data_IF_263759196495
#
_entry.id   IF_263759196495
#
_cell.length_a   1.000
_cell.length_b   1.000
_cell.length_c   1.000
_cell.angle_alpha   90.00
_cell.angle_beta   90.00
_cell.angle_gamma   90.00
#
_symmetry.space_group_name_H-M   'P 1'
#
loop_
_entity.id
_entity.type
_entity.pdbx_description
1 polymer ?
#
# COMPACT_ATOMS: atom_id res chain seq x y z
N UNK A 1 -16.85 -10.87 -10.59
CA UNK A 1 -16.27 -10.12 -9.63
C UNK A 1 -15.97 -9.03 -9.47
N UNK A 2 -14.98 -8.87 -8.50
CA UNK A 2 -14.20 -7.68 -8.75
C UNK A 2 -13.67 -6.97 -10.02
N UNK A 3 -13.45 -6.26 -10.45
CA UNK A 3 -12.37 -5.93 -11.65
C UNK A 3 -11.33 -5.04 -11.20
N UNK A 4 -10.63 -5.74 -9.47
CA UNK A 4 -9.88 -5.03 -9.73
C UNK A 4 -8.47 -5.89 -9.66
N UNK A 5 -7.67 -5.10 -10.34
CA UNK A 5 -6.18 -5.84 -10.26
C UNK A 5 -5.59 -6.58 -9.13
N UNK A 6 -4.91 -7.53 -8.97
CA UNK A 6 -4.33 -8.49 -8.09
C UNK A 6 -2.84 -8.47 -8.31
N UNK A 7 -2.16 -7.77 -7.21
CA UNK A 7 -1.03 -7.86 -7.22
C UNK A 7 -0.64 -8.73 -6.35
N UNK A 8 0.89 -9.41 -6.94
CA UNK A 8 1.49 -9.98 -6.04
C UNK A 8 3.18 -10.24 -6.52
N UNK A 9 3.79 -10.06 -4.74
CA UNK A 9 5.06 -10.38 -5.14
C UNK A 9 6.06 -11.51 -4.77
N UNK A 10 6.92 -11.78 -4.23
CA UNK A 10 7.22 -12.69 -2.98
C UNK A 10 8.10 -13.75 -3.85
N UNK A 11 7.32 -14.72 -5.43
CA UNK A 11 7.99 -15.95 -6.02
C UNK A 11 9.07 -15.05 -6.81
N UNK A 12 8.52 -13.73 -6.98
CA UNK A 12 9.58 -12.90 -7.77
C UNK A 12 10.32 -12.00 -7.49
N UNK A 13 11.41 -12.10 -6.89
CA UNK A 13 11.87 -11.23 -6.02
C UNK A 13 12.06 -10.08 -6.62
N UNK A 14 12.59 -9.80 -8.18
CA UNK A 14 12.95 -8.68 -8.66
C UNK A 14 12.05 -7.69 -9.22
N UNK A 15 10.63 -8.72 -9.45
CA UNK A 15 9.65 -8.01 -10.28
C UNK A 15 8.45 -8.19 -9.11
N UNK A 16 7.75 -7.03 -9.66
CA UNK A 16 6.13 -7.10 -9.26
C UNK A 16 4.92 -8.12 -9.55
N UNK A 17 4.50 -8.97 -9.16
CA UNK A 17 3.76 -9.77 -10.07
C UNK A 17 1.86 -8.87 -9.71
N UNK A 18 1.44 -8.66 -11.35
CA UNK A 18 -0.13 -8.29 -11.60
C UNK A 18 -0.78 -9.28 -12.26
N UNK A 19 -1.97 -9.23 -11.54
CA UNK A 19 -2.60 -10.13 -12.08
C UNK A 19 -4.31 -9.73 -11.99
N UNK A 20 -4.45 -9.99 -13.19
CA UNK A 20 -5.88 -9.11 -13.36
C UNK A 20 -7.28 -9.57 -12.87
N UNK A 21 -7.32 -11.18 -12.48
CA UNK A 21 -8.05 -11.89 -12.29
C UNK A 21 -8.15 -12.88 -10.50
N UNK A 22 -8.23 -12.37 -9.74
CA UNK A 22 -8.09 -13.17 -8.79
C UNK A 22 -7.79 -14.63 -8.83
N UNK A 23 -8.98 -15.25 -9.43
CA UNK A 23 -9.57 -16.55 -9.80
C UNK A 23 -8.34 -17.07 -10.19
N UNK A 24 -7.21 -16.40 -11.00
CA UNK A 24 -6.14 -17.13 -12.12
C UNK A 24 -5.24 -16.56 -11.25
N UNK A 25 -4.91 -16.12 -10.50
CA UNK A 25 -3.63 -15.35 -10.27
C UNK A 25 -3.17 -16.57 -8.96
N UNK A 26 -3.49 -17.44 -8.54
CA UNK A 26 -2.84 -18.44 -8.06
C UNK A 26 -2.29 -19.65 -8.67
N UNK A 27 -2.69 -19.84 -9.77
CA UNK A 27 -2.94 -21.26 -10.45
C UNK A 27 -2.13 -20.87 -12.03
N UNK A 28 -1.49 -19.28 -12.15
CA UNK A 28 -0.37 -19.87 -13.32
C UNK A 28 0.18 -18.82 -12.76
N UNK A 29 1.63 -19.00 -12.49
CA UNK A 29 2.61 -17.75 -12.04
C UNK A 29 2.67 -16.73 -13.57
N UNK A 30 3.04 -17.55 -14.77
CA UNK A 30 3.02 -17.04 -15.89
C UNK A 30 1.98 -15.48 -16.51
N UNK A 31 0.71 -15.99 -16.12
CA UNK A 31 0.20 -14.60 -15.90
C UNK A 31 0.58 -13.41 -15.19
N UNK A 32 1.09 -14.10 -14.29
CA UNK A 32 1.61 -12.38 -13.47
C UNK A 32 2.94 -11.79 -13.97
N UNK A 33 3.82 -12.82 -14.35
CA UNK A 33 4.60 -11.69 -14.95
C UNK A 33 3.95 -10.98 -15.63
N UNK A 34 3.63 -11.68 -17.34
CA UNK A 34 2.49 -11.22 -18.07
C UNK A 34 2.37 -9.77 -17.79
N UNK A 35 1.81 -9.54 -16.42
CA UNK A 35 0.59 -8.63 -16.04
C UNK A 35 1.45 -7.57 -15.37
N UNK A 36 2.55 -8.22 -14.74
CA UNK A 36 3.47 -7.08 -14.63
C UNK A 36 4.21 -6.38 -15.28
N UNK A 37 4.83 -6.72 -16.31
CA UNK A 37 5.41 -6.03 -17.55
C UNK A 37 5.00 -5.11 -17.88
N UNK A 38 3.28 -5.31 -18.20
CA UNK A 38 2.52 -4.47 -18.42
C UNK A 38 2.67 -3.46 -17.76
N UNK A 39 2.27 -3.85 -16.32
CA UNK A 39 2.08 -2.48 -14.95
C UNK A 39 3.11 -1.56 -15.37
N UNK A 40 4.21 -2.20 -15.21
CA UNK A 40 5.53 -1.74 -15.80
C UNK A 40 5.57 -0.51 -17.04
N UNK A 41 5.05 -1.08 -18.04
CA UNK A 41 5.27 -0.02 -19.08
C UNK A 41 3.58 1.08 -19.47
N UNK A 42 2.68 0.28 -18.29
CA UNK A 42 1.57 1.18 -18.31
C UNK A 42 1.64 1.26 -16.76
N UNK A 43 1.81 2.42 -16.30
CA UNK A 43 1.99 2.65 -14.76
C UNK A 43 0.45 3.18 -14.12
N UNK A 44 -0.59 3.41 -15.18
CA UNK A 44 -2.11 4.07 -14.94
C UNK A 44 -2.64 2.81 -14.29
N UNK A 45 -1.97 1.20 -14.79
CA UNK A 45 -3.09 -0.07 -14.65
C UNK A 45 -2.50 -0.10 -12.67
N UNK A 46 -1.61 0.60 -11.93
CA UNK A 46 -1.85 0.81 -11.00
C UNK A 46 -2.97 1.09 -9.83
N UNK A 47 -3.65 1.58 -10.94
CA UNK A 47 -4.89 2.86 -9.93
C UNK A 47 -5.83 1.46 -9.26
N UNK A 48 -6.89 1.44 -8.94
CA UNK A 48 -7.50 0.44 -8.03
C UNK A 48 -7.11 -1.09 -7.79
N UNK A 49 -5.52 -0.99 -8.13
CA UNK A 49 -5.05 -2.58 -8.01
C UNK A 49 -5.08 -3.00 -6.42
N UNK A 50 -4.97 -4.64 -6.75
CA UNK A 50 -5.09 -4.98 -5.25
C UNK A 50 -4.18 -6.15 -5.08
N UNK A 51 -3.65 -5.89 -3.53
CA UNK A 51 -2.13 -6.71 -3.27
C UNK A 51 -2.78 -7.54 -2.36
N UNK A 52 -2.61 -9.07 -2.02
CA UNK A 52 -3.47 -9.27 -1.54
C UNK A 52 -2.62 -10.54 -0.97
N UNK A 53 -2.60 -11.30 0.62
CA UNK A 53 -1.93 -11.84 1.27
C UNK A 53 -0.46 -12.64 0.78
N UNK A 54 0.00 -10.87 0.55
CA UNK A 54 1.89 -11.37 -0.03
C UNK A 54 2.94 -10.52 0.71
N UNK A 55 3.98 -11.07 0.30
CA UNK A 55 4.69 -10.18 0.89
C UNK A 55 5.66 -9.16 0.16
N UNK A 56 6.09 -8.06 0.68
CA UNK A 56 6.28 -7.07 -0.33
C UNK A 56 7.20 -6.36 0.04
N UNK A 57 8.41 -6.82 -0.54
CA UNK A 57 9.94 -6.22 0.18
C UNK A 57 10.88 -5.70 -0.55
N UNK A 58 11.89 -4.67 0.05
CA UNK A 58 13.00 -4.24 -0.27
C UNK A 58 12.98 -4.22 -2.03
N UNK A 59 11.93 -3.06 -1.87
CA UNK A 59 12.13 -2.00 -3.13
C UNK A 59 12.11 -0.75 -3.15
N UNK A 60 12.22 0.42 -3.98
CA UNK A 60 11.79 1.43 -4.31
C UNK A 60 10.58 1.43 -5.34
N UNK A 61 9.47 2.22 -4.93
CA UNK A 61 8.60 2.37 -6.42
C UNK A 61 8.29 3.88 -6.25
N UNK A 62 8.99 4.47 -7.31
CA UNK A 62 9.11 5.89 -8.06
C UNK A 62 7.82 6.27 -8.71
N UNK A 63 7.32 7.77 -8.25
CA UNK A 63 6.55 8.52 -9.43
C UNK A 63 5.54 7.61 -10.19
N UNK A 64 4.92 6.80 -8.94
CA UNK A 64 3.27 5.96 -10.26
C UNK A 64 2.19 6.46 -8.76
N UNK A 65 1.20 6.36 -10.22
CA UNK A 65 -0.23 6.18 -9.59
C UNK A 65 -0.31 5.21 -9.12
N UNK A 66 -0.72 5.27 -7.87
CA UNK A 66 -1.17 4.07 -7.23
C UNK A 66 -2.47 4.55 -6.80
N UNK A 67 -3.64 5.32 -7.05
CA UNK A 67 -4.83 6.04 -6.41
C UNK A 67 -5.22 4.72 -6.52
N UNK A 68 -6.07 4.25 -4.66
CA UNK A 68 -7.15 3.66 -4.62
C UNK A 68 -6.61 2.07 -4.27
N UNK A 69 -5.85 2.01 -4.17
CA UNK A 69 -4.84 0.30 -4.34
C UNK A 69 -5.26 0.20 -2.98
N UNK A 70 -5.14 -1.11 -2.71
CA UNK A 70 -5.34 -1.95 -1.42
C UNK A 70 -4.48 -3.11 -1.54
N UNK A 71 -3.60 -3.12 -0.17
CA UNK A 71 -2.81 -3.92 0.00
C UNK A 71 -3.83 -4.65 1.70
N UNK A 72 -4.19 -5.52 1.03
CA UNK A 72 -5.15 -6.52 2.20
C UNK A 72 -4.14 -8.02 2.85
N UNK A 73 -4.20 -8.16 3.99
CA UNK A 73 -3.70 -9.22 4.54
C UNK A 73 -2.26 -9.49 4.35
N UNK A 74 -1.47 -8.10 4.00
CA UNK A 74 0.05 -8.12 3.43
C UNK A 74 0.85 -8.16 4.85
N UNK A 75 2.30 -8.26 3.87
CA UNK A 75 3.52 -7.60 4.82
C UNK A 75 4.34 -6.86 3.47
N UNK A 76 4.23 -5.66 4.14
CA UNK A 76 4.89 -4.53 2.98
C UNK A 76 6.05 -4.42 4.05
N UNK A 77 7.32 -4.31 3.81
CA UNK A 77 8.56 -4.32 4.41
C UNK A 77 10.03 -3.98 3.63
N UNK A 78 10.75 -2.73 4.25
CA UNK A 78 11.60 -2.25 3.72
C UNK A 78 11.01 -1.64 1.99
N UNK A 79 10.35 -1.57 1.80
CA UNK A 79 9.64 -0.72 0.53
C UNK A 79 9.72 0.97 0.71
N UNK A 80 10.40 1.82 -0.22
CA UNK A 80 10.39 2.45 -0.22
C UNK A 80 9.25 3.18 -1.24
N UNK A 81 8.60 4.20 -1.31
CA UNK A 81 7.07 4.93 -1.96
C UNK A 81 7.70 6.16 -1.91
N UNK A 82 8.25 6.91 -3.22
CA UNK A 82 8.48 7.90 -3.22
C UNK A 82 7.81 8.68 -4.75
N UNK A 83 7.32 9.39 -4.18
CA UNK A 83 6.62 10.60 -4.69
C UNK A 83 5.14 10.15 -5.67
N UNK A 84 4.95 8.55 -4.58
CA UNK A 84 3.65 7.90 -5.19
C UNK A 84 2.30 8.81 -4.92
N UNK A 85 1.45 8.81 -5.69
CA UNK A 85 -0.22 9.15 -5.74
C UNK A 85 -0.95 8.13 -5.21
N UNK A 86 -0.80 7.89 -3.64
CA UNK A 86 -1.73 6.98 -2.88
C UNK A 86 -3.29 7.81 -2.19
N UNK A 87 -3.80 8.46 -3.17
CA UNK A 87 -4.47 8.76 -2.81
C UNK A 87 -5.57 7.74 -2.65
N UNK A 88 -6.32 7.39 -1.23
CA UNK A 88 -7.50 6.83 -1.33
C UNK A 88 -6.95 5.27 -1.27
N UNK A 89 -5.69 5.18 -1.34
CA UNK A 89 -5.14 3.63 -0.76
C UNK A 89 -5.87 3.09 0.79
N UNK A 90 -5.66 2.05 0.92
CA UNK A 90 -6.03 0.94 1.51
C UNK A 90 -5.44 -0.19 2.13
N UNK A 91 -5.14 -0.31 3.41
CA UNK A 91 -3.89 -1.41 4.10
C UNK A 91 -5.05 -2.00 4.82
N UNK A 92 -6.19 -3.09 4.78
CA UNK A 92 -7.14 -3.75 5.44
C UNK A 92 -6.00 -4.98 6.00
N UNK A 93 -5.20 -4.94 7.45
CA UNK A 93 -5.19 -6.45 7.81
C UNK A 93 -3.50 -6.20 7.49
N UNK A 94 -3.31 -4.96 7.11
CA UNK A 94 -1.69 -5.31 6.33
C UNK A 94 -0.42 -4.79 8.03
N UNK A 95 0.43 -5.23 8.04
CA UNK A 95 2.17 -4.52 8.43
C UNK A 95 2.42 -3.75 7.69
N UNK A 96 3.00 -3.01 7.86
CA UNK A 96 4.12 -1.76 7.37
C UNK A 96 5.43 -1.81 8.39
N UNK A 97 6.57 -2.64 7.87
CA UNK A 97 7.36 -2.65 8.18
C UNK A 97 8.83 -1.88 7.54
N UNK A 98 9.70 -0.89 8.05
CA UNK A 98 10.79 -0.28 7.49
C UNK A 98 10.43 0.43 6.41
N UNK A 99 9.07 0.58 6.34
CA UNK A 99 8.62 1.33 4.87
C UNK A 99 8.77 3.03 5.02
N UNK A 100 8.82 3.29 3.94
CA UNK A 100 8.50 5.19 3.77
C UNK A 100 7.90 5.55 2.68
N UNK A 101 6.98 6.49 2.80
CA UNK A 101 5.99 7.52 2.25
C UNK A 101 6.43 8.59 1.77
N UNK A 102 7.81 8.85 2.03
CA UNK A 102 8.25 10.28 1.65
C UNK A 102 7.67 10.98 0.53
N UNK A 103 7.12 11.74 0.69
CA UNK A 103 6.66 13.15 -0.36
C UNK A 103 5.57 12.35 -0.62
N UNK A 104 4.93 11.18 -0.44
CA UNK A 104 3.53 10.53 -1.41
C UNK A 104 2.36 11.58 -0.76
N UNK A 105 1.47 11.14 -1.68
CA UNK A 105 0.32 11.74 -1.42
C UNK A 105 -0.83 11.11 -1.25
N UNK A 106 -1.16 10.61 0.29
CA UNK A 106 -1.60 9.48 1.22
C UNK A 106 -3.16 10.53 1.53
N UNK A 107 -3.70 11.02 0.61
CA UNK A 107 -5.00 12.16 0.90
C UNK A 107 -6.01 10.68 1.08
N UNK A 108 -6.88 11.14 2.40
CA UNK A 108 -7.75 10.33 2.77
C UNK A 108 -7.60 8.39 2.73
N UNK A 109 -5.90 8.09 2.90
CA UNK A 109 -5.60 6.51 2.55
C UNK A 109 -6.74 6.16 3.82
N UNK A 110 -6.39 4.99 4.16
CA UNK A 110 -7.56 4.23 5.05
C UNK A 110 -6.43 3.26 5.79
N UNK A 111 -5.91 3.35 6.98
CA UNK A 111 -4.90 3.06 7.76
C UNK A 111 -5.28 1.99 8.64
N UNK A 112 -6.86 1.68 8.88
CA UNK A 112 -7.21 1.26 10.35
C UNK A 112 -6.82 0.11 10.73
N UNK A 113 -6.90 -1.19 10.06
CA UNK A 113 -6.54 -1.98 10.52
C UNK A 113 -4.75 -2.53 10.21
N UNK A 114 -4.68 -1.66 10.07
CA UNK A 114 -3.04 -1.42 9.89
C UNK A 114 -1.63 -1.40 11.07
N UNK A 115 -0.87 -2.01 10.95
CA UNK A 115 0.31 -2.25 12.25
C UNK A 115 1.18 -1.66 11.67
N UNK A 116 2.05 -1.02 12.11
CA UNK A 116 3.59 -0.02 12.02
C UNK A 116 4.63 -0.17 12.55
N UNK A 117 5.74 -0.52 11.92
CA UNK A 117 7.00 -0.38 12.66
C UNK A 117 7.88 0.11 11.57
N UNK A 118 8.71 1.17 12.32
CA UNK A 118 9.76 1.96 11.81
C UNK A 118 9.33 1.93 10.37
N UNK A 119 8.44 3.12 10.15
CA UNK A 119 7.63 3.28 9.05
C UNK A 119 7.27 4.79 8.96
N UNK A 120 7.95 5.48 8.32
CA UNK A 120 7.81 6.86 8.00
C UNK A 120 6.82 7.75 7.23
N UNK A 121 6.63 8.93 7.70
CA UNK A 121 5.71 9.14 6.64
C UNK A 121 6.03 10.71 6.68
N UNK A 122 7.28 10.91 6.96
CA UNK A 122 8.06 12.27 6.56
C UNK A 122 7.37 12.97 4.88
N UNK A 123 7.44 14.45 4.66
CA UNK A 123 6.60 14.93 4.12
C UNK A 123 5.53 14.52 3.24
N UNK A 124 4.89 13.62 3.91
CA UNK A 124 3.33 12.97 2.73
C UNK A 124 2.47 13.80 3.17
N UNK A 125 1.61 13.92 2.67
CA UNK A 125 0.11 14.57 2.24
C UNK A 125 -0.83 13.96 3.34
N UNK A 126 -0.83 13.93 4.42
CA UNK A 126 -2.02 12.81 5.00
C UNK A 126 -3.33 13.05 5.73
N UNK A 127 -3.74 14.65 4.95
CA UNK A 127 -5.07 15.21 4.99
C UNK A 127 -6.27 14.14 4.70
N UNK A 128 -7.01 13.92 5.67
CA UNK A 128 -8.03 13.15 6.28
C UNK A 128 -7.79 11.10 6.19
N UNK A 129 -6.31 11.18 6.03
CA UNK A 129 -5.95 9.92 6.36
C UNK A 129 -6.30 9.45 7.58
N UNK A 130 -6.49 8.09 7.73
CA UNK A 130 -7.19 7.40 8.85
C UNK A 130 -6.63 6.41 9.19
N UNK A 131 -5.87 6.48 10.93
CA UNK A 131 -5.29 5.52 11.73
C UNK A 131 -5.73 5.16 12.42
N UNK A 132 -5.12 3.93 13.30
CA UNK A 132 -5.86 3.63 14.51
C UNK A 132 -4.93 4.19 15.58
N UNK A 133 -6.11 4.82 16.68
CA UNK A 133 -5.21 5.96 17.35
C UNK A 133 -4.33 5.37 18.21
N UNK A 134 -4.39 3.87 18.71
CA UNK A 134 -3.22 3.15 19.25
C UNK A 134 -1.75 3.54 18.56
N UNK A 135 -2.03 3.89 17.31
CA UNK A 135 -0.49 3.48 16.27
C UNK A 135 0.47 4.95 16.39
N UNK A 136 -0.64 5.72 16.82
CA UNK A 136 0.18 7.03 17.25
C UNK A 136 1.46 7.18 17.65
N UNK A 137 2.26 6.31 18.48
CA UNK A 137 3.20 6.61 19.16
C UNK A 137 4.22 5.95 18.46
N UNK A 138 3.60 5.18 17.33
CA UNK A 138 4.54 4.38 16.09
C UNK A 138 4.83 4.86 14.63
N UNK A 139 4.51 5.97 15.14
CA UNK A 139 4.35 6.84 13.78
C UNK A 139 5.52 8.23 13.89
N UNK A 140 6.55 8.06 12.61
CA UNK A 140 7.18 9.00 12.20
C UNK A 140 6.37 10.16 11.79
N UNK A 141 5.50 11.40 11.83
CA UNK A 141 5.11 11.73 11.24
C UNK A 141 5.28 13.59 11.92
N UNK A 142 5.32 14.65 11.56
CA UNK A 142 5.11 15.93 12.02
C UNK A 142 3.57 16.59 13.10
N UNK A 143 3.77 17.59 13.36
CA UNK A 143 2.41 17.93 14.52
C UNK A 143 1.89 18.43 13.47
N UNK A 144 2.19 19.20 12.07
CA UNK A 144 1.49 19.38 11.50
C UNK A 144 0.35 18.30 11.20
N UNK A 145 1.08 17.43 10.30
CA UNK A 145 0.38 15.88 10.20
C UNK A 145 -0.45 15.41 10.76
N UNK A 146 -0.24 15.34 12.34
CA UNK A 146 -1.26 15.00 13.36
C UNK A 146 -2.45 15.80 13.34
N UNK A 147 -2.17 16.59 13.19
CA UNK A 147 -3.98 17.62 13.00
C UNK A 147 -4.46 17.24 11.52
N UNK A 148 -4.04 16.80 10.77
CA UNK A 148 -5.05 16.22 9.60
C UNK A 148 -5.46 15.13 9.38
N UNK A 149 -5.04 14.39 10.04
CA UNK A 149 -5.07 12.40 10.10
C UNK A 149 -6.83 12.62 11.09
N UNK A 150 -7.37 11.51 10.71
CA UNK A 150 -7.99 10.88 11.86
C UNK A 150 -7.79 9.78 12.59
N UNK A 151 -8.07 9.68 13.82
CA UNK A 151 -8.08 8.32 14.54
C UNK A 151 -8.60 7.68 14.64
N UNK A 152 -9.12 6.35 14.32
CA UNK A 152 -9.81 5.58 14.43
C UNK A 152 -9.94 4.46 16.03
N UNK A 153 -10.56 5.07 16.78
CA UNK A 153 -10.81 4.54 18.25
C UNK A 153 -11.41 3.01 18.04
N UNK A 154 -11.57 2.47 18.45
CA UNK A 154 -12.08 1.02 19.27
C UNK A 154 -12.96 1.35 20.20
N UNK A 155 -14.52 0.96 19.74
CA UNK A 155 -15.42 1.22 20.91
C UNK A 155 -15.44 0.29 22.17
N UNK A 156 -15.35 0.90 23.27
CA UNK A 156 -15.56 -0.18 24.09
C UNK A 156 -16.96 -0.61 24.18
N UNK A 157 -17.08 -1.92 24.29
CA UNK A 157 -18.96 -2.06 24.58
C UNK A 157 -18.88 -2.47 25.81
#
# INVERSE_FOLDING_TARGET
RSPYWVLRWGEYRDQTEILVQTDRVEKDPGVWKTELSKAVREPEKMVFSYWYKGTYADRTIRDMDMRFITFEESTVQNIVFQNCNLEGSRFPGTRLTGCSFEGCNLWGADFRECTFEQTSFAGAELTAAVFPAESVPFLEISAEQLQVIRLDREEES
#
